data_IF_235293048724
#
_entry.id   IF_235293048724
#
_cell.length_a   1.000
_cell.length_b   1.000
_cell.length_c   1.000
_cell.angle_alpha   90.00
_cell.angle_beta   90.00
_cell.angle_gamma   90.00
#
_symmetry.space_group_name_H-M   'P 1'
#
loop_
_entity.id
_entity.type
_entity.pdbx_description
1 polymer ?
#
# COMPACT_ATOMS: atom_id res chain seq x y z
N UNK A 1 -14.80 20.89 -54.66
CA UNK A 1 -13.91 20.52 -53.74
C UNK A 1 -14.77 21.18 -52.27
N UNK A 2 -14.54 19.77 -51.59
CA UNK A 2 -15.04 19.85 -50.16
C UNK A 2 -13.86 19.42 -49.55
N UNK A 3 -13.66 20.13 -48.46
CA UNK A 3 -12.75 20.09 -47.70
C UNK A 3 -13.12 19.11 -46.52
N UNK A 4 -12.26 17.66 -45.96
CA UNK A 4 -12.68 17.21 -44.81
C UNK A 4 -12.36 17.77 -44.04
N UNK A 5 -13.45 18.13 -42.77
CA UNK A 5 -12.87 18.80 -41.51
C UNK A 5 -12.41 17.27 -40.65
N UNK A 6 -11.33 17.15 -40.52
CA UNK A 6 -10.55 16.41 -39.47
C UNK A 6 -11.49 16.55 -37.85
N UNK A 7 -12.03 15.79 -37.64
CA UNK A 7 -12.11 15.61 -35.83
C UNK A 7 -11.25 15.32 -35.13
N UNK A 8 -9.83 15.80 -34.37
CA UNK A 8 -9.41 15.26 -33.48
C UNK A 8 -10.39 14.56 -32.12
N UNK A 9 -10.19 13.44 -31.88
CA UNK A 9 -10.81 12.93 -30.94
C UNK A 9 -9.69 13.27 -29.97
N UNK A 10 -9.72 13.84 -28.50
CA UNK A 10 -9.03 13.70 -27.35
C UNK A 10 -9.70 12.53 -26.99
N UNK A 11 -8.63 11.48 -26.60
CA UNK A 11 -8.95 10.60 -25.62
C UNK A 11 -8.48 11.04 -24.35
N UNK A 12 -9.46 11.83 -23.22
CA UNK A 12 -9.00 11.70 -21.93
C UNK A 12 -8.43 10.06 -21.49
N UNK A 13 -7.25 9.91 -21.40
CA UNK A 13 -7.04 8.71 -20.10
C UNK A 13 -7.17 9.46 -19.00
N UNK A 14 -8.59 8.97 -18.70
CA UNK A 14 -8.52 9.07 -17.15
C UNK A 14 -7.85 7.38 -16.77
N UNK A 15 -6.58 7.37 -16.03
CA UNK A 15 -5.78 6.17 -15.62
C UNK A 15 -6.96 6.12 -14.27
N UNK A 16 -8.11 5.03 -14.59
CA UNK A 16 -8.69 3.94 -13.95
C UNK A 16 -7.26 3.11 -13.69
N UNK A 17 -6.92 3.02 -11.39
CA UNK A 17 -6.20 3.07 -11.44
C UNK A 17 -6.69 1.36 -11.00
N UNK A 18 -6.02 0.87 -12.27
CA UNK A 18 -6.43 -1.14 -12.51
C UNK A 18 -5.88 -1.46 -11.46
N UNK A 19 -6.40 -3.18 -10.79
CA UNK A 19 -5.95 -3.49 -9.70
C UNK A 19 -4.49 -3.93 -10.14
N UNK A 20 -3.52 -4.01 -9.24
CA UNK A 20 -2.38 -4.36 -9.64
C UNK A 20 -2.65 -5.05 -8.94
N UNK A 21 -1.46 -6.11 -8.96
CA UNK A 21 -1.22 -8.01 -8.12
C UNK A 21 0.06 -8.13 -7.72
N UNK A 22 0.60 -8.51 -6.96
CA UNK A 22 2.19 -8.76 -6.03
C UNK A 22 1.85 -10.52 -5.50
N UNK A 23 2.76 -10.83 -6.37
CA UNK A 23 3.44 -12.03 -5.01
C UNK A 23 4.34 -12.07 -4.57
N UNK A 24 4.05 -12.45 -3.40
CA UNK A 24 6.14 -12.61 -2.24
C UNK A 24 6.26 -14.01 -3.00
N UNK A 25 7.13 -13.73 -3.65
CA UNK A 25 8.76 -15.08 -4.05
C UNK A 25 9.76 -15.15 -3.07
N UNK A 26 9.95 -15.87 -2.32
CA UNK A 26 11.04 -16.33 -1.32
C UNK A 26 12.11 -17.00 -1.56
N UNK A 27 11.80 -17.34 -3.02
CA UNK A 27 12.51 -18.76 -3.50
C UNK A 27 14.40 -17.92 -3.69
N UNK A 28 14.16 -16.65 -3.84
CA UNK A 28 15.37 -15.65 -4.06
C UNK A 28 16.00 -15.34 -2.71
N UNK A 29 15.67 -15.74 -1.98
CA UNK A 29 16.26 -15.65 -0.30
C UNK A 29 16.80 -17.08 0.12
N UNK A 30 18.05 -16.18 0.85
CA UNK A 30 19.01 -17.27 1.74
C UNK A 30 18.28 -18.11 2.51
N UNK A 31 18.02 -19.53 2.49
CA UNK A 31 17.23 -20.43 3.61
C UNK A 31 18.03 -19.68 5.12
N UNK A 32 17.07 -19.94 6.23
CA UNK A 32 17.65 -19.25 7.35
C UNK A 32 17.92 -17.67 7.69
N UNK A 33 17.39 -17.32 6.82
CA UNK A 33 17.24 -15.63 7.00
C UNK A 33 15.93 -14.98 6.42
N UNK A 34 15.98 -13.78 6.87
CA UNK A 34 14.51 -13.07 6.40
C UNK A 34 14.46 -12.22 5.60
N UNK A 35 13.15 -12.50 4.43
CA UNK A 35 13.37 -11.74 3.13
C UNK A 35 13.64 -10.25 2.87
N UNK A 36 14.11 -9.66 2.43
CA UNK A 36 13.91 -8.30 2.27
C UNK A 36 12.66 -7.70 1.81
N UNK A 37 12.68 -6.14 2.70
CA UNK A 37 11.21 -5.80 2.70
C UNK A 37 10.35 -6.19 4.34
N UNK A 38 10.37 -7.21 4.88
CA UNK A 38 10.07 -7.96 5.53
C UNK A 38 10.72 -7.82 7.15
N UNK A 39 9.69 -7.53 8.09
CA UNK A 39 10.56 -6.88 9.10
C UNK A 39 9.46 -8.07 10.53
N UNK A 40 10.10 -7.80 11.86
CA UNK A 40 10.04 -8.56 12.57
C UNK A 40 8.99 -7.89 13.67
N UNK A 41 8.15 -7.71 14.43
CA UNK A 41 7.50 -7.03 15.56
C UNK A 41 6.76 -7.92 16.46
N UNK A 42 6.53 -7.58 17.53
CA UNK A 42 5.56 -7.92 18.66
C UNK A 42 4.72 -6.97 18.85
N UNK A 43 3.45 -7.70 19.00
CA UNK A 43 2.58 -7.17 19.60
C UNK A 43 2.44 -8.51 21.65
N UNK A 44 1.75 -7.48 22.23
CA UNK A 44 1.81 -7.90 23.57
C UNK A 44 3.27 -8.27 24.20
N UNK A 45 3.77 -9.25 25.11
CA UNK A 45 4.89 -9.62 25.96
C UNK A 45 5.45 -10.32 25.56
N UNK A 46 6.99 -10.17 25.73
CA UNK A 46 8.61 -11.62 25.43
C UNK A 46 9.05 -10.83 24.40
N UNK A 47 9.62 -12.36 23.94
CA UNK A 47 10.32 -11.73 22.60
C UNK A 47 9.87 -12.03 21.46
N UNK A 48 10.45 -10.75 20.30
CA UNK A 48 9.88 -11.25 19.08
C UNK A 48 9.96 -12.59 18.49
N UNK A 49 9.05 -12.81 17.39
CA UNK A 49 9.56 -14.12 16.84
C UNK A 49 10.88 -14.32 16.03
N UNK A 50 11.06 -15.19 15.64
CA UNK A 50 12.23 -16.13 14.74
C UNK A 50 11.47 -16.64 13.38
N UNK A 51 11.71 -15.41 12.67
CA UNK A 51 11.18 -15.96 11.20
C UNK A 51 11.90 -16.02 10.34
N UNK A 52 11.86 -16.92 9.64
CA UNK A 52 13.17 -17.62 8.49
C UNK A 52 12.55 -17.99 7.19
N UNK A 53 13.04 -18.03 5.95
CA UNK A 53 12.75 -18.87 4.91
C UNK A 53 13.43 -20.06 5.17
N UNK A 54 12.85 -20.94 4.84
CA UNK A 54 13.30 -22.53 4.67
C UNK A 54 12.66 -22.92 3.35
N UNK A 55 13.19 -24.38 3.26
CA UNK A 55 12.42 -25.16 2.11
C UNK A 55 11.70 -25.96 2.34
N UNK A 56 10.35 -25.95 2.33
CA UNK A 56 9.04 -26.96 2.27
C UNK A 56 8.62 -28.03 1.30
N UNK A 57 8.37 -29.54 1.72
CA UNK A 57 7.48 -29.83 -0.24
C UNK A 57 6.23 -29.74 0.43
N UNK A 58 5.72 -28.79 -0.62
CA UNK A 58 3.62 -28.48 -0.39
C UNK A 58 2.93 -29.31 -1.45
N UNK A 59 1.81 -29.55 -0.83
CA UNK A 59 1.02 -29.39 -1.80
C UNK A 59 0.26 -29.17 -2.72
N UNK A 60 0.21 -29.57 -4.01
CA UNK A 60 -0.30 -28.63 -5.14
C UNK A 60 -1.14 -27.36 -4.74
N UNK A 61 -1.46 -26.42 -5.56
CA UNK A 61 -2.70 -24.95 -5.31
C UNK A 61 -4.06 -26.57 -5.72
N UNK A 62 -3.73 -27.07 -7.33
CA UNK A 62 -4.93 -27.57 -8.23
C UNK A 62 -4.47 -29.07 -7.84
N UNK A 63 -5.41 -30.03 -8.06
CA UNK A 63 -5.39 -31.28 -8.07
C UNK A 63 -4.42 -31.77 -9.23
N UNK A 64 -3.68 -32.77 -8.95
CA UNK A 64 -3.18 -33.33 -10.45
C UNK A 64 -4.00 -33.83 -11.07
N UNK A 65 -4.04 -33.52 -12.67
CA UNK A 65 -4.46 -33.53 -13.61
C UNK A 65 -4.26 -35.34 -14.14
N UNK A 66 -3.13 -35.30 -13.42
CA UNK A 66 -2.50 -37.35 -13.77
C UNK A 66 -1.81 -37.63 -12.66
N UNK A 67 -1.96 -39.11 -12.70
CA UNK A 67 -1.35 -39.89 -11.55
C UNK A 67 0.50 -39.76 -11.63
N UNK A 68 0.85 -39.47 -12.26
CA UNK A 68 2.51 -39.14 -12.51
C UNK A 68 2.72 -37.56 -12.43
N UNK A 69 1.98 -36.72 -12.01
CA UNK A 69 2.26 -35.17 -11.59
C UNK A 69 2.75 -35.76 -10.09
N UNK A 70 4.01 -34.72 -9.87
CA UNK A 70 4.48 -34.45 -8.88
C UNK A 70 3.51 -34.13 -7.78
N UNK A 71 3.16 -35.17 -6.69
CA UNK A 71 2.48 -34.52 -5.25
C UNK A 71 2.63 -33.64 -4.71
N UNK A 72 4.22 -33.49 -4.74
CA UNK A 72 4.90 -32.29 -3.55
C UNK A 72 5.76 -31.73 -4.57
N UNK A 73 5.37 -29.91 -4.01
CA UNK A 73 6.65 -29.16 -4.78
C UNK A 73 7.44 -28.12 -3.87
N UNK A 74 8.63 -28.57 -3.77
CA UNK A 74 9.41 -27.78 -3.28
C UNK A 74 9.73 -26.09 -3.48
N UNK A 75 9.41 -25.74 -2.44
CA UNK A 75 9.49 -24.10 -2.40
C UNK A 75 9.90 -23.49 -1.28
N UNK A 76 10.61 -22.60 -1.25
CA UNK A 76 11.05 -21.29 -0.56
C UNK A 76 9.86 -20.89 0.13
N UNK A 77 9.71 -21.03 1.88
CA UNK A 77 8.15 -20.73 2.48
C UNK A 77 8.66 -19.75 4.22
N UNK A 78 7.88 -18.50 4.74
CA UNK A 78 8.20 -18.33 5.84
C UNK A 78 7.91 -19.42 6.60
N UNK A 79 8.89 -19.37 7.96
CA UNK A 79 8.63 -20.43 9.13
C UNK A 79 8.86 -19.28 10.26
N UNK A 80 8.01 -19.44 10.89
CA UNK A 80 8.01 -18.78 12.18
C UNK A 80 8.74 -19.65 13.62
N UNK A 81 10.11 -20.15 14.37
CA UNK A 81 10.56 -21.15 14.70
C UNK A 81 11.06 -21.00 16.02
N UNK A 82 10.17 -20.12 16.51
CA UNK A 82 10.95 -19.48 18.46
C UNK A 82 9.54 -19.71 18.77
N UNK A 83 9.34 -20.80 19.72
CA UNK A 83 8.19 -20.83 20.68
C UNK A 83 8.75 -20.80 21.92
N UNK A 84 7.25 -19.80 22.67
CA UNK A 84 7.64 -19.66 23.72
C UNK A 84 6.50 -19.33 24.96
N UNK A 85 6.26 -20.17 26.15
CA UNK A 85 5.31 -20.31 27.35
C UNK A 85 4.64 -19.02 27.47
N UNK A 86 5.09 -17.77 26.65
CA UNK A 86 4.02 -16.41 27.45
C UNK A 86 3.02 -16.61 26.70
N UNK A 87 1.74 -16.45 27.44
CA UNK A 87 0.30 -16.29 26.50
C UNK A 87 0.34 -15.37 26.07
N UNK A 88 0.31 -14.06 26.46
CA UNK A 88 0.25 -12.94 25.50
C UNK A 88 1.23 -12.48 24.82
N UNK A 89 1.83 -13.44 23.92
CA UNK A 89 2.99 -13.00 23.22
C UNK A 89 2.29 -13.65 21.67
N UNK A 90 2.57 -12.29 20.59
CA UNK A 90 1.99 -12.03 19.30
C UNK A 90 3.26 -12.06 18.37
N UNK A 91 4.04 -13.31 18.11
CA UNK A 91 5.03 -12.89 16.83
C UNK A 91 4.46 -12.25 16.04
N UNK A 92 4.80 -11.23 14.73
CA UNK A 92 4.90 -10.10 13.86
C UNK A 92 5.70 -10.73 12.96
N UNK A 93 5.21 -10.63 11.38
CA UNK A 93 5.94 -10.85 10.45
C UNK A 93 5.47 -9.40 9.37
N UNK A 94 6.26 -8.36 9.60
CA UNK A 94 5.73 -7.36 8.73
C UNK A 94 6.09 -7.03 7.31
N UNK A 95 5.08 -7.05 6.02
CA UNK A 95 5.93 -6.90 4.83
C UNK A 95 5.53 -4.97 4.90
N UNK A 96 6.69 -4.19 5.19
CA UNK A 96 6.65 -3.13 4.99
C UNK A 96 7.00 -2.00 3.99
N UNK A 97 7.25 -2.27 2.71
CA UNK A 97 7.92 -1.70 1.63
C UNK A 97 6.30 -0.41 1.40
N UNK A 98 5.38 -0.78 1.29
CA UNK A 98 4.25 -0.81 1.15
C UNK A 98 2.55 -0.68 1.42
N UNK A 99 2.23 0.06 1.96
CA UNK A 99 0.69 0.51 2.79
C UNK A 99 0.00 0.19 1.33
N UNK A 100 -1.65 -0.34 2.02
CA UNK A 100 -2.74 -1.27 1.34
C UNK A 100 -3.50 -0.38 1.80
N UNK A 101 -4.91 0.20 0.88
CA UNK A 101 -6.36 0.27 1.12
C UNK A 101 -7.45 -0.73 0.94
N UNK A 102 -7.44 -0.66 -0.57
CA UNK A 102 -8.21 -1.86 -1.16
C UNK A 102 -7.43 -2.95 -1.13
N UNK A 103 -7.79 -4.00 -0.70
CA UNK A 103 -7.30 -4.81 -1.13
C UNK A 103 -7.43 -6.94 -1.33
N UNK A 104 -7.50 -7.84 -2.04
CA UNK A 104 -7.21 -8.88 -1.30
C UNK A 104 -5.72 -9.76 -1.13
N UNK A 105 -5.76 -9.94 -0.07
CA UNK A 105 -4.56 -10.46 0.45
C UNK A 105 -4.58 -11.86 1.18
N UNK A 106 -3.84 -12.41 0.34
CA UNK A 106 -4.05 -14.38 0.50
C UNK A 106 -2.74 -14.85 1.07
N UNK A 107 -2.86 -15.92 1.53
CA UNK A 107 -1.30 -17.10 1.97
C UNK A 107 -1.99 -18.47 2.41
N UNK A 108 -1.42 -19.13 1.64
CA UNK A 108 -1.64 -20.74 2.45
C UNK A 108 -0.39 -20.46 3.96
N UNK A 109 -1.02 -21.79 5.11
CA UNK A 109 -0.46 -21.51 6.31
C UNK A 109 -0.75 -22.71 6.59
N UNK A 110 0.32 -23.51 7.36
CA UNK A 110 0.60 -24.82 8.18
C UNK A 110 0.91 -24.42 9.36
N UNK A 111 -0.12 -24.70 10.36
CA UNK A 111 0.86 -25.01 12.20
C UNK A 111 0.75 -26.55 12.40
N UNK A 112 2.89 -26.09 12.66
CA UNK A 112 3.28 -27.71 12.82
C UNK A 112 3.76 -27.69 14.35
N UNK A 113 3.62 -27.04 15.06
CA UNK A 113 4.53 -26.70 16.37
C UNK A 113 3.21 -26.21 16.99
N UNK A 114 3.57 -26.62 18.60
CA UNK A 114 2.96 -25.85 19.74
C UNK A 114 1.84 -26.71 20.45
N UNK A 115 2.24 -26.54 21.46
CA UNK A 115 1.10 -27.26 23.15
C UNK A 115 0.63 -26.55 23.88
N UNK A 116 0.79 -25.40 23.76
CA UNK A 116 0.16 -24.13 24.80
C UNK A 116 -1.24 -23.89 23.83
N UNK A 117 -0.45 -23.15 22.48
CA UNK A 117 -1.34 -22.53 21.62
C UNK A 117 -1.08 -22.93 20.23
N UNK A 118 -1.86 -23.26 19.08
CA UNK A 118 -1.45 -23.29 17.93
C UNK A 118 -2.42 -22.67 16.64
N UNK A 119 -1.83 -21.26 17.03
CA UNK A 119 -2.43 -20.28 16.02
C UNK A 119 -1.32 -19.21 15.43
N UNK A 120 -2.03 -19.72 14.41
CA UNK A 120 -1.69 -18.80 12.97
C UNK A 120 -2.60 -17.98 11.95
N UNK A 121 -1.85 -17.06 11.41
CA UNK A 121 -2.95 -15.84 10.97
C UNK A 121 -2.24 -15.03 10.04
N UNK A 122 -3.64 -13.78 9.11
CA UNK A 122 -2.89 -12.92 8.46
C UNK A 122 -2.80 -11.71 9.70
N UNK A 123 -2.20 -10.92 9.30
CA UNK A 123 -2.20 -9.01 9.76
C UNK A 123 -2.43 -8.40 8.56
N UNK A 124 -3.50 -7.75 8.59
CA UNK A 124 -3.28 -6.54 7.73
C UNK A 124 -4.09 -5.07 8.32
N UNK A 125 -3.78 -4.09 7.62
CA UNK A 125 -3.75 -2.82 7.77
C UNK A 125 -3.31 -2.80 9.23
N UNK A 126 -2.10 -3.11 8.85
CA UNK A 126 -1.40 -2.78 10.28
C UNK A 126 -0.55 -0.93 10.13
N UNK A 127 -0.53 -0.36 11.39
CA UNK A 127 0.19 0.67 11.75
C UNK A 127 1.48 0.29 12.60
N UNK A 128 0.97 -0.53 13.41
CA UNK A 128 2.21 -0.50 14.81
C UNK A 128 1.89 -1.76 15.47
N UNK A 129 2.69 -1.91 16.11
CA UNK A 129 2.27 -3.61 16.96
C UNK A 129 1.26 -3.15 18.03
N UNK A 130 0.92 -2.18 17.59
CA UNK A 130 -0.37 -1.98 18.90
C UNK A 130 -1.52 -1.53 18.14
N UNK A 131 -1.33 -1.70 16.69
CA UNK A 131 -2.61 -1.04 15.96
C UNK A 131 -2.74 -1.95 14.89
N UNK A 132 -3.72 -3.09 14.85
CA UNK A 132 -3.83 -3.49 13.10
C UNK A 132 -4.99 -4.85 13.49
N UNK A 133 -5.55 -5.29 12.16
CA UNK A 133 -6.24 -6.17 12.41
C UNK A 133 -5.95 -7.49 11.84
N UNK A 134 -6.34 -8.74 12.94
CA UNK A 134 -5.99 -9.97 12.89
C UNK A 134 -6.73 -11.01 12.03
N UNK A 135 -6.86 -11.64 11.17
CA UNK A 135 -7.89 -13.25 11.05
C UNK A 135 -6.90 -14.59 11.24
N UNK A 136 -7.14 -15.00 12.16
CA UNK A 136 -6.54 -16.13 12.50
C UNK A 136 -7.34 -17.71 12.67
N UNK A 137 -6.33 -18.71 12.82
CA UNK A 137 -7.30 -19.82 12.16
C UNK A 137 -6.87 -20.72 14.31
N UNK A 138 -7.28 -21.04 14.93
CA UNK A 138 -6.58 -22.11 16.09
C UNK A 138 -7.17 -23.37 15.93
N UNK A 139 -6.09 -24.51 15.67
CA UNK A 139 -6.01 -26.00 15.73
C UNK A 139 -6.51 -26.34 17.19
N UNK A 140 -5.99 -26.20 18.20
CA UNK A 140 -6.02 -26.21 19.60
C UNK A 140 -7.93 -25.56 20.01
N UNK A 141 -7.90 -24.69 19.70
CA UNK A 141 -9.00 -24.00 19.89
C UNK A 141 -10.28 -24.24 19.02
N UNK A 142 -10.12 -25.02 17.65
CA UNK A 142 -11.13 -25.28 16.32
C UNK A 142 -12.17 -23.88 16.21
N UNK A 143 -11.58 -23.13 16.06
CA UNK A 143 -12.01 -21.96 15.69
C UNK A 143 -11.09 -20.91 14.64
N UNK A 144 -12.03 -20.17 13.52
CA UNK A 144 -11.25 -19.29 12.65
C UNK A 144 -12.04 -17.97 13.58
N UNK A 145 -11.10 -16.51 13.61
CA UNK A 145 -11.61 -15.70 14.35
C UNK A 145 -10.93 -14.50 13.40
N UNK A 146 -11.42 -13.24 13.46
CA UNK A 146 -11.20 -12.01 13.48
C UNK A 146 -11.34 -11.10 14.43
N UNK A 147 -10.36 -10.28 14.83
CA UNK A 147 -10.59 -9.14 15.96
C UNK A 147 -9.56 -8.25 15.66
N UNK A 148 -9.30 -6.84 16.11
CA UNK A 148 -8.10 -6.06 15.76
C UNK A 148 -7.52 -5.65 17.55
N UNK A 149 -6.15 -5.12 17.45
CA UNK A 149 -5.55 -4.70 18.45
C UNK A 149 -5.89 -2.88 17.86
N UNK A 150 -6.41 -1.83 19.29
CA UNK A 150 -6.31 -0.93 18.79
C UNK A 150 -5.82 -0.09 20.64
N UNK A 151 -4.55 0.68 20.03
CA UNK A 151 -4.05 1.29 21.67
C UNK A 151 -2.97 -0.20 21.85
N UNK A 152 -3.22 -1.36 21.51
CA UNK A 152 -2.82 -2.50 22.04
C UNK A 152 -3.63 -3.68 22.95
N UNK A 153 -4.89 -2.95 22.93
CA UNK A 153 -5.92 -3.38 23.40
C UNK A 153 -6.88 -4.68 22.31
N UNK A 154 -6.87 -5.91 22.68
CA UNK A 154 -7.73 -6.44 22.00
C UNK A 154 -9.21 -6.87 21.94
N UNK A 155 -9.71 -6.58 20.63
CA UNK A 155 -11.10 -6.76 20.72
C UNK A 155 -11.82 -8.36 20.41
N UNK A 156 -12.84 -7.93 21.49
CA UNK A 156 -13.94 -9.50 21.33
C UNK A 156 -13.46 -10.41 19.86
N UNK A 157 -12.89 -11.64 19.98
CA UNK A 157 -13.08 -12.77 18.77
C UNK A 157 -14.41 -12.79 18.29
N UNK A 158 -14.35 -12.20 16.36
CA UNK A 158 -15.58 -12.77 15.67
C UNK A 158 -15.32 -13.57 15.07
N UNK A 159 -16.01 -14.21 14.96
CA UNK A 159 -15.89 -15.91 13.68
C UNK A 159 -16.79 -17.25 14.15
N UNK A 160 -16.44 -18.04 13.28
CA UNK A 160 -17.12 -19.38 13.17
C UNK A 160 -15.89 -20.59 14.24
N UNK A 161 -17.00 -21.62 14.59
CA UNK A 161 -15.52 -22.96 14.83
C UNK A 161 -15.49 -23.66 14.09
N UNK A 162 -14.73 -24.01 13.78
CA UNK A 162 -14.01 -24.37 12.35
C UNK A 162 -12.29 -25.36 12.75
N UNK A 163 -12.70 -26.73 12.68
CA UNK A 163 -11.62 -27.77 13.03
C UNK A 163 -10.45 -27.52 11.87
N UNK A 164 -9.30 -27.13 12.46
CA UNK A 164 -7.60 -27.48 11.63
C UNK A 164 -7.24 -28.28 12.43
N UNK A 165 -6.39 -28.69 11.61
CA UNK A 165 -5.56 -29.65 11.88
C UNK A 165 -4.13 -29.27 12.15
N UNK A 166 -3.17 -29.78 12.78
CA UNK A 166 -1.74 -29.66 12.81
C UNK A 166 -1.21 -30.46 11.39
N UNK A 167 -0.31 -29.66 10.63
CA UNK A 167 0.53 -30.12 9.95
C UNK A 167 0.05 -30.07 8.78
N UNK A 168 -1.69 -29.97 8.15
CA UNK A 168 -2.45 -29.24 7.43
C UNK A 168 -2.17 -28.13 6.50
N UNK A 169 -2.27 -28.04 5.42
CA UNK A 169 -1.62 -26.56 5.19
C UNK A 169 -3.61 -26.22 4.57
N UNK A 170 -3.71 -24.65 4.83
CA UNK A 170 -4.96 -23.98 4.57
C UNK A 170 -4.47 -22.85 3.85
N UNK A 171 -5.47 -22.46 2.77
CA UNK A 171 -5.59 -21.11 2.57
C UNK A 171 -6.47 -20.41 3.28
N UNK A 172 -5.98 -18.67 3.27
CA UNK A 172 -6.73 -18.08 4.24
C UNK A 172 -6.59 -16.48 3.26
N UNK A 173 -7.87 -16.00 3.31
CA UNK A 173 -7.58 -14.70 2.13
C UNK A 173 -8.63 -13.83 3.23
N UNK A 174 -8.24 -12.48 3.22
CA UNK A 174 -9.11 -10.94 3.44
C UNK A 174 -9.12 -10.23 2.48
N UNK A 175 -10.28 -10.17 2.00
CA UNK A 175 -10.65 -8.75 1.06
C UNK A 175 -11.40 -7.59 1.70
N UNK A 176 -10.32 -6.53 1.53
CA UNK A 176 -10.45 -5.20 2.80
C UNK A 176 -10.69 -4.25 1.42
N UNK A 177 -12.36 -4.12 1.39
CA UNK A 177 -12.66 -2.70 0.68
C UNK A 177 -13.48 -1.28 0.99
N UNK A 178 -12.94 -0.33 1.27
CA UNK A 178 -13.42 0.75 2.25
C UNK A 178 -13.37 0.40 3.46
N UNK A 179 -13.99 0.22 4.23
CA UNK A 179 -14.67 -0.64 5.03
C UNK A 179 -15.09 -1.94 5.97
N UNK A 180 -15.07 -2.38 4.64
CA UNK A 180 -16.07 -3.68 4.29
C UNK A 180 -14.97 -4.85 4.41
N UNK A 181 -15.30 -5.86 5.17
CA UNK A 181 -13.95 -6.94 5.57
C UNK A 181 -14.61 -8.71 5.34
N UNK A 182 -14.14 -8.76 4.43
CA UNK A 182 -14.29 -10.26 3.98
C UNK A 182 -13.08 -11.19 4.47
N UNK A 183 -13.79 -12.46 5.07
CA UNK A 183 -12.61 -13.69 5.07
C UNK A 183 -13.14 -15.12 4.24
N UNK A 184 -12.16 -15.19 3.58
CA UNK A 184 -12.43 -16.77 2.96
C UNK A 184 -11.40 -18.01 3.01
N UNK A 185 -11.73 -18.94 3.60
CA UNK A 185 -11.19 -20.17 4.24
C UNK A 185 -10.93 -21.47 2.92
N UNK A 186 -10.16 -21.63 2.20
CA UNK A 186 -9.62 -22.21 0.86
C UNK A 186 -11.04 -22.16 -0.78
N UNK A 187 -10.69 -20.69 -0.20
CA UNK A 187 -11.67 -20.35 -1.52
C UNK A 187 -13.54 -19.34 -0.76
N UNK A 188 -13.55 -20.54 0.27
CA UNK A 188 -15.18 -20.27 0.40
C UNK A 188 -15.13 -19.17 1.78
N UNK A 189 -15.93 -18.14 1.41
CA UNK A 189 -16.62 -17.17 2.51
C UNK A 189 -16.84 -17.94 3.83
N UNK A 190 -15.64 -17.57 4.67
CA UNK A 190 -15.96 -18.46 6.01
C UNK A 190 -16.93 -17.96 6.92
N UNK A 191 -17.48 -16.62 7.07
CA UNK A 191 -18.48 -15.81 8.26
C UNK A 191 -18.69 -14.26 7.41
N UNK A 192 -20.07 -13.67 7.37
CA UNK A 192 -20.61 -12.67 7.15
C UNK A 192 -19.48 -11.75 7.15
N UNK A 193 -19.69 -10.68 6.23
CA UNK A 193 -18.92 -9.66 5.86
C UNK A 193 -19.18 -8.84 7.02
N UNK A 194 -17.78 -8.20 7.60
CA UNK A 194 -17.67 -7.43 9.18
C UNK A 194 -17.69 -6.27 8.43
N UNK A 195 -18.09 -4.64 9.27
CA UNK A 195 -18.09 -3.81 8.76
C UNK A 195 -16.86 -2.84 9.89
N UNK A 196 -15.45 -2.38 9.77
CA UNK A 196 -15.07 -1.67 10.85
C UNK A 196 -14.07 -0.79 10.49
N UNK A 197 -14.01 0.62 11.12
CA UNK A 197 -13.75 1.95 10.81
C UNK A 197 -12.29 2.35 11.41
N UNK A 198 -11.50 1.47 12.22
CA UNK A 198 -10.67 1.74 13.07
C UNK A 198 -9.21 2.05 12.05
N UNK A 199 -9.04 1.28 11.27
CA UNK A 199 -8.17 1.44 9.71
C UNK A 199 -8.31 1.15 8.53
N UNK A 200 -8.31 2.20 7.65
CA UNK A 200 -8.47 2.43 6.41
C UNK A 200 -7.45 1.96 5.14
N UNK A 201 -5.81 1.76 5.96
CA UNK A 201 -4.78 1.48 5.24
C UNK A 201 -3.50 1.06 5.80
N UNK A 202 -2.51 0.25 5.66
CA UNK A 202 -1.16 -0.13 6.13
C UNK A 202 -0.64 -1.67 5.80
N UNK A 203 0.09 -1.62 6.74
CA UNK A 203 0.79 -3.00 5.95
C UNK A 203 0.10 -4.16 5.90
N UNK A 204 0.47 -5.27 5.71
CA UNK A 204 0.22 -6.80 5.44
C UNK A 204 1.31 -7.72 6.02
N UNK A 205 0.72 -8.98 6.53
CA UNK A 205 2.07 -9.88 7.19
C UNK A 205 1.18 -10.71 7.96
N UNK A 206 2.32 -11.71 8.77
CA UNK A 206 1.81 -13.24 9.21
C UNK A 206 1.97 -12.53 10.64
N UNK A 207 1.06 -13.89 11.53
CA UNK A 207 1.14 -13.83 13.33
C UNK A 207 0.80 -15.35 13.64
N UNK A 208 1.63 -15.45 14.77
CA UNK A 208 1.53 -16.67 15.33
C UNK A 208 0.96 -16.55 16.71
N UNK A 209 1.11 -17.54 17.93
CA UNK A 209 0.78 -16.90 19.15
C UNK A 209 1.65 -18.51 20.03
N UNK A 210 2.19 -17.33 21.18
CA UNK A 210 3.08 -18.16 21.94
C UNK A 210 4.00 -18.99 21.63
N UNK A 211 4.02 -20.25 21.79
CA UNK A 211 4.77 -21.77 21.29
C UNK A 211 4.16 -22.10 20.02
N UNK A 212 3.15 -21.20 19.10
CA UNK A 212 3.00 -21.78 17.89
C UNK A 212 4.30 -21.63 17.10
N UNK A 213 4.77 -22.90 16.54
CA UNK A 213 5.38 -22.60 14.88
C UNK A 213 4.39 -22.80 14.12
N UNK A 214 4.51 -22.52 12.65
CA UNK A 214 4.02 -22.16 11.68
C UNK A 214 4.77 -21.79 10.36
N UNK A 215 4.09 -22.16 8.95
CA UNK A 215 4.79 -21.93 7.81
C UNK A 215 4.14 -21.52 7.21
N UNK A 216 4.48 -20.22 6.69
CA UNK A 216 3.34 -19.67 5.75
C UNK A 216 4.07 -19.57 4.06
N UNK A 217 3.09 -19.72 3.15
CA UNK A 217 3.11 -20.08 1.81
C UNK A 217 2.56 -19.60 0.65
N UNK A 218 2.59 -18.92 -0.38
CA UNK A 218 2.12 -18.53 -1.83
C UNK A 218 1.43 -17.39 -1.32
N UNK A 219 2.41 -16.47 -0.74
CA UNK A 219 1.18 -15.12 -0.36
C UNK A 219 1.22 -14.06 -1.24
N UNK A 220 0.42 -13.56 -1.89
CA UNK A 220 0.16 -13.05 -2.73
C UNK A 220 -1.12 -11.49 -2.36
N UNK A 221 -1.10 -10.80 -2.49
CA UNK A 221 -1.96 -9.23 -2.78
C UNK A 221 -2.28 -8.98 -4.12
N UNK A 222 -3.48 -8.55 -4.51
CA UNK A 222 -4.45 -7.89 -5.31
C UNK A 222 -4.78 -6.64 -4.82
N UNK A 223 -4.31 -5.08 -5.23
CA UNK A 223 -4.76 -4.04 -4.33
C UNK A 223 -4.86 -2.88 -5.28
N UNK A 224 -5.46 -1.77 -5.08
CA UNK A 224 -5.71 -1.04 -5.84
C UNK A 224 -4.63 -0.09 -4.98
N UNK A 225 -3.59 0.67 -5.82
CA UNK A 225 -2.62 1.70 -4.90
C UNK A 225 -3.01 2.30 -4.46
N UNK A 226 -2.51 3.22 -3.46
CA UNK A 226 -3.01 4.24 -2.46
C UNK A 226 -2.75 5.63 -3.52
N UNK A 227 -3.70 6.38 -3.56
CA UNK A 227 -3.42 7.83 -4.91
C UNK A 227 -2.80 8.74 -3.11
N UNK A 228 -1.90 9.18 -4.01
CA UNK A 228 -1.23 10.48 -2.82
C UNK A 228 -2.04 11.23 -3.10
N UNK A 229 -1.61 12.37 -2.03
CA UNK A 229 -2.39 13.44 -1.74
C UNK A 229 -1.90 14.44 -3.44
N UNK A 230 -0.28 14.32 -3.41
CA UNK A 230 0.31 15.01 -4.56
C UNK A 230 -0.54 14.60 -6.01
N UNK A 231 -0.41 13.21 -6.41
CA UNK A 231 -0.96 12.67 -7.44
C UNK A 231 -2.79 13.13 -7.71
N UNK A 232 -3.55 13.10 -7.28
CA UNK A 232 -4.93 13.50 -6.83
C UNK A 232 -4.86 14.92 -6.99
N UNK A 233 -3.80 15.59 -6.55
CA UNK A 233 -4.42 17.32 -6.30
C UNK A 233 -3.50 17.30 -8.10
N UNK A 234 -2.81 16.82 -9.33
CA UNK A 234 -2.16 17.11 -9.61
C UNK A 234 -3.32 16.30 -11.27
N UNK A 235 -3.46 15.35 -10.35
CA UNK A 235 -5.26 14.99 -11.33
C UNK A 235 -5.94 15.82 -11.57
N UNK A 236 -6.61 16.77 -10.36
CA UNK A 236 -7.82 17.78 -10.45
C UNK A 236 -7.27 19.19 -10.86
N UNK A 237 -5.92 19.05 -11.20
CA UNK A 237 -4.91 20.66 -11.77
C UNK A 237 -5.33 20.42 -13.21
N UNK A 238 -5.25 19.35 -13.96
CA UNK A 238 -5.46 18.96 -15.01
C UNK A 238 -6.56 18.34 -15.80
N UNK A 239 -7.92 18.29 -14.58
CA UNK A 239 -8.92 18.28 -15.42
C UNK A 239 -9.36 19.93 -15.52
N UNK A 240 -9.12 20.77 -14.82
CA UNK A 240 -9.44 22.11 -14.69
C UNK A 240 -8.47 22.58 -15.35
N UNK A 241 -7.70 22.56 -15.88
CA UNK A 241 -6.76 23.09 -17.17
C UNK A 241 -6.03 21.98 -18.23
N UNK A 242 -7.07 21.24 -18.88
CA UNK A 242 -6.53 20.43 -20.05
C UNK A 242 -5.58 20.83 -20.48
N UNK A 243 -5.33 21.96 -21.30
CA UNK A 243 -4.37 22.69 -22.01
C UNK A 243 -3.35 22.63 -21.66
N UNK A 244 -2.65 22.52 -20.37
CA UNK A 244 -1.20 22.40 -19.61
C UNK A 244 -0.47 21.48 -21.10
N UNK A 245 0.55 21.87 -21.11
CA UNK A 245 2.22 21.20 -21.64
C UNK A 245 2.49 19.81 -20.85
N UNK A 246 2.42 19.97 -19.26
CA UNK A 246 3.22 19.48 -18.54
C UNK A 246 2.69 20.34 -17.03
N UNK A 247 2.61 19.28 -16.43
CA UNK A 247 2.02 19.49 -15.00
C UNK A 247 3.25 18.78 -14.11
N UNK A 248 4.32 19.48 -13.14
CA UNK A 248 4.92 18.83 -12.20
C UNK A 248 4.17 19.48 -10.59
N UNK A 249 4.29 18.37 -9.16
CA UNK A 249 3.97 18.53 -7.89
C UNK A 249 5.43 18.26 -7.30
N UNK A 250 6.17 19.00 -6.88
CA UNK A 250 7.50 19.01 -5.77
C UNK A 250 6.90 19.15 -4.43
N UNK A 251 7.63 17.97 -3.79
CA UNK A 251 7.35 17.81 -2.12
C UNK A 251 8.42 17.27 -1.67
N UNK A 252 8.68 17.33 -0.16
CA UNK A 252 9.15 16.79 0.80
C UNK A 252 8.51 15.36 1.14
N UNK A 253 8.78 14.20 0.81
CA UNK A 253 8.91 12.74 1.27
C UNK A 253 9.35 12.51 2.22
N UNK A 254 8.66 12.03 3.42
CA UNK A 254 9.08 11.41 4.78
C UNK A 254 10.09 10.62 4.77
N UNK A 255 10.54 9.78 3.47
CA UNK A 255 12.13 9.21 4.13
C UNK A 255 12.92 9.63 3.40
N UNK A 256 12.83 11.06 2.62
CA UNK A 256 13.88 11.92 2.08
C UNK A 256 13.77 13.29 2.20
N UNK A 257 14.30 13.97 2.93
CA UNK A 257 14.39 15.32 3.69
C UNK A 257 14.74 16.39 2.25
N UNK A 258 14.60 15.87 0.84
CA UNK A 258 14.84 16.36 -0.24
C UNK A 258 13.76 16.50 -1.25
N UNK A 259 13.43 18.19 -1.50
CA UNK A 259 12.30 18.52 -2.27
C UNK A 259 12.56 17.23 -4.08
N UNK A 260 11.64 16.93 -4.10
CA UNK A 260 11.11 15.90 -5.72
C UNK A 260 10.16 15.82 -6.24
N UNK A 261 10.38 15.76 -7.55
CA UNK A 261 9.01 15.54 -8.17
C UNK A 261 7.95 14.31 -7.49
N UNK A 262 6.81 14.66 -7.00
CA UNK A 262 6.21 13.52 -5.97
C UNK A 262 4.74 13.09 -6.98
N UNK A 263 4.32 14.20 -7.86
CA UNK A 263 3.58 13.73 -8.87
C UNK A 263 3.54 14.22 -10.06
N UNK A 264 3.20 14.20 -11.50
CA UNK A 264 3.00 15.20 -12.42
C UNK A 264 2.52 14.51 -13.72
N UNK A 265 2.49 14.75 -14.90
CA UNK A 265 1.56 14.62 -16.08
C UNK A 265 2.23 13.55 -16.03
N UNK A 266 3.80 13.73 -16.79
CA UNK A 266 4.32 12.52 -17.30
C UNK A 266 4.77 11.84 -16.24
N UNK A 267 5.29 10.36 -16.25
CA UNK A 267 5.51 9.22 -15.45
C UNK A 267 7.33 9.99 -15.51
N UNK A 268 7.68 9.91 -16.21
CA UNK A 268 9.32 10.32 -16.59
C UNK A 268 9.63 11.89 -15.56
N UNK A 269 8.83 12.33 -15.14
CA UNK A 269 9.29 13.41 -14.21
C UNK A 269 9.06 12.91 -12.74
N UNK A 270 8.46 11.79 -12.64
CA UNK A 270 8.62 11.41 -11.01
C UNK A 270 9.73 10.76 -10.80
N UNK A 271 9.99 11.52 -9.58
CA UNK A 271 11.20 11.33 -8.65
C UNK A 271 12.55 12.66 -9.34
N UNK A 272 11.78 13.23 -10.14
CA UNK A 272 13.14 14.28 -10.58
C UNK A 272 13.45 15.26 -9.22
N UNK A 273 14.58 15.43 -8.98
CA UNK A 273 15.27 16.60 -8.04
C UNK A 273 15.04 17.78 -8.37
N UNK A 274 14.46 18.72 -7.39
CA UNK A 274 14.33 20.65 -7.74
C UNK A 274 14.70 20.98 -8.47
N UNK A 275 14.91 21.48 -9.33
CA UNK A 275 15.50 22.48 -10.32
C UNK A 275 16.11 23.88 -8.99
N UNK A 276 16.48 24.69 -9.28
CA UNK A 276 17.18 25.95 -8.06
C UNK A 276 15.90 26.87 -8.16
N UNK A 277 15.09 27.33 -9.41
CA UNK A 277 13.93 27.75 -9.07
C UNK A 277 12.87 27.33 -8.49
N UNK A 278 12.55 26.21 -8.14
CA UNK A 278 11.74 25.01 -7.69
C UNK A 278 11.83 25.45 -5.79
N UNK A 279 13.60 25.00 -5.55
CA UNK A 279 13.69 25.41 -4.40
C UNK A 279 13.58 26.84 -3.57
N UNK A 280 13.88 27.59 -4.53
CA UNK A 280 13.85 29.37 -3.92
C UNK A 280 12.07 29.63 -3.98
N UNK A 281 10.93 29.21 -4.97
CA UNK A 281 9.80 29.92 -4.76
C UNK A 281 9.16 28.76 -3.25
N UNK A 282 9.38 27.64 -3.27
CA UNK A 282 9.63 26.51 -1.78
C UNK A 282 10.17 27.79 -0.91
N UNK A 283 11.26 28.25 -0.83
CA UNK A 283 12.01 29.13 0.12
C UNK A 283 11.43 30.28 0.27
N UNK A 284 10.95 30.96 -0.67
CA UNK A 284 10.66 32.21 -0.79
C UNK A 284 9.36 32.97 -0.64
N UNK A 285 8.94 31.75 -0.78
CA UNK A 285 6.96 31.89 -0.93
C UNK A 285 6.79 32.60 -1.62
N UNK A 286 7.03 33.09 -3.02
CA UNK A 286 7.19 33.60 -4.24
C UNK A 286 6.41 33.05 -5.41
N UNK A 287 5.59 33.51 -6.34
CA UNK A 287 5.47 33.03 -7.81
C UNK A 287 6.49 33.00 -8.74
N UNK A 288 7.28 32.15 -9.79
CA UNK A 288 8.43 32.84 -10.38
C UNK A 288 7.47 31.97 -11.89
N UNK A 289 8.33 33.34 -12.84
CA UNK A 289 7.84 33.21 -14.53
C UNK A 289 9.04 32.47 -14.91
N UNK A 290 8.80 31.57 -15.80
CA UNK A 290 10.50 31.32 -16.72
C UNK A 290 9.70 31.38 -18.20
N UNK A 291 10.90 31.43 -19.20
CA UNK A 291 10.92 30.96 -20.44
C UNK A 291 11.23 29.71 -20.74
N UNK A 292 10.79 28.96 -21.44
CA UNK A 292 11.50 27.62 -21.94
C UNK A 292 11.02 27.63 -23.38
N UNK A 293 11.90 26.98 -24.43
CA UNK A 293 11.63 26.99 -25.72
C UNK A 293 10.42 26.04 -25.96
N UNK A 294 9.39 26.88 -26.73
CA UNK A 294 7.63 26.60 -26.94
C UNK A 294 7.20 26.25 -25.63
N UNK A 295 7.47 26.74 -24.74
CA UNK A 295 6.38 26.87 -23.39
C UNK A 295 6.66 28.20 -22.47
N UNK A 296 6.06 28.53 -21.51
CA UNK A 296 5.99 29.36 -20.63
C UNK A 296 5.63 28.34 -19.06
N UNK A 297 6.13 28.87 -18.21
CA UNK A 297 6.47 28.20 -17.29
C UNK A 297 6.17 29.01 -15.92
N UNK A 298 5.17 28.49 -15.39
CA UNK A 298 5.29 29.28 -13.62
C UNK A 298 5.18 27.94 -12.56
N UNK A 299 6.02 28.65 -12.06
CA UNK A 299 6.38 27.73 -10.52
C UNK A 299 5.86 28.71 -9.29
N UNK A 300 4.64 27.95 -8.74
CA UNK A 300 4.67 28.57 -7.58
C UNK A 300 4.15 27.75 -6.52
N UNK A 301 3.97 28.56 -5.06
CA UNK A 301 4.30 27.66 -4.08
C UNK A 301 2.49 26.80 -3.84
N UNK A 302 2.81 25.98 -3.08
CA UNK A 302 1.21 25.11 -3.16
C UNK A 302 0.94 25.19 -1.36
N UNK A 303 0.17 25.23 -0.73
CA UNK A 303 0.35 26.06 0.89
C UNK A 303 -0.68 25.21 1.15
N UNK A 304 -0.79 24.99 2.46
CA UNK A 304 -1.79 24.48 3.86
C UNK A 304 -2.55 25.38 3.88
N UNK A 305 -3.80 24.81 5.58
CA UNK A 305 -4.60 26.00 5.63
C UNK A 305 -3.64 27.19 6.58
N UNK A 306 -2.59 26.69 7.02
CA UNK A 306 -2.00 27.48 7.80
C UNK A 306 -0.88 29.00 7.00
N UNK A 307 -1.45 28.46 5.79
CA UNK A 307 -0.15 29.29 4.85
C UNK A 307 1.30 28.66 5.02
N UNK A 308 1.33 28.14 5.03
CA UNK A 308 2.66 27.32 5.28
C UNK A 308 3.15 26.80 3.92
N UNK A 309 4.18 26.62 3.40
CA UNK A 309 4.29 26.40 2.14
C UNK A 309 4.90 24.49 2.04
N UNK A 310 3.63 23.95 1.61
CA UNK A 310 4.36 22.26 1.62
C UNK A 310 4.93 21.58 0.45
N UNK A 311 4.41 22.24 -1.14
CA UNK A 311 5.29 22.08 -1.97
C UNK A 311 5.45 23.30 -3.10
N UNK A 312 5.62 23.20 -4.42
CA UNK A 312 5.80 23.73 -5.46
C UNK A 312 5.15 23.00 -6.30
N UNK A 313 4.72 23.90 -7.73
CA UNK A 313 3.72 23.31 -8.52
C UNK A 313 4.13 24.03 -10.44
N UNK A 314 5.11 23.15 -11.06
CA UNK A 314 5.11 23.77 -12.45
C UNK A 314 4.38 23.80 -12.94
N UNK A 315 3.98 25.29 -13.59
CA UNK A 315 2.82 24.93 -14.96
C UNK A 315 3.54 24.77 -16.24
N UNK A 316 3.22 24.06 -16.98
CA UNK A 316 4.07 24.10 -18.35
C UNK A 316 2.94 24.37 -19.59
N UNK A 317 2.48 25.84 -19.86
CA UNK A 317 1.76 26.69 -20.64
C UNK A 317 2.77 26.92 -22.43
N UNK A 318 1.61 26.43 -23.58
CA UNK A 318 1.95 26.88 -24.69
C UNK A 318 2.55 28.11 -24.56
N UNK A 319 3.17 28.79 -25.15
CA UNK A 319 3.37 30.09 -25.31
C UNK A 319 3.31 31.01 -26.33
N UNK A 320 2.64 31.98 -26.60
CA UNK A 320 1.89 33.18 -27.76
C UNK A 320 2.39 34.39 -27.42
N UNK A 321 2.48 34.55 -28.78
CA UNK A 321 3.09 35.88 -29.37
C UNK A 321 2.07 36.89 -28.07
N UNK A 322 3.06 38.07 -27.48
CA UNK A 322 2.59 39.17 -26.52
C UNK A 322 2.01 38.51 -25.21
N UNK A 323 2.60 37.31 -25.19
CA UNK A 323 2.56 36.82 -23.60
C UNK A 323 3.39 36.98 -22.56
N UNK A 324 2.68 38.24 -21.51
CA UNK A 324 3.35 38.76 -20.32
C UNK A 324 3.13 38.34 -18.98
N UNK A 325 4.45 37.90 -18.11
CA UNK A 325 4.42 36.86 -16.47
C UNK A 325 3.14 37.57 -16.34
N UNK A 326 2.15 39.11 -15.99
CA UNK A 326 1.27 39.05 -15.36
C UNK A 326 -0.22 37.82 -15.43
N UNK A 327 -0.45 38.25 -17.33
CA UNK A 327 -1.23 37.39 -17.50
C UNK A 327 -1.20 36.17 -17.29
N UNK A 328 -0.02 35.79 -17.29
CA UNK A 328 0.65 34.10 -17.43
C UNK A 328 0.39 33.66 -16.24
N UNK A 329 0.70 34.50 -15.58
CA UNK A 329 0.33 33.79 -13.60
C UNK A 329 -0.92 33.81 -13.42
N UNK A 330 -1.88 35.33 -13.84
CA UNK A 330 -2.96 35.40 -12.98
C UNK A 330 -4.12 34.02 -13.95
N UNK A 331 -3.73 33.29 -14.69
CA UNK A 331 -4.42 32.03 -15.57
C UNK A 331 -3.95 30.61 -14.53
N UNK A 332 -3.16 30.84 -13.89
CA UNK A 332 -2.94 29.59 -13.09
C UNK A 332 -3.38 30.15 -11.55
N UNK A 333 -3.00 31.14 -10.91
CA UNK A 333 -3.41 31.34 -9.03
C UNK A 333 -4.92 30.91 -9.08
N UNK A 334 -5.79 30.49 -10.03
CA UNK A 334 -7.21 30.31 -9.70
C UNK A 334 -7.27 29.00 -9.26
N UNK A 335 -6.40 28.01 -10.34
CA UNK A 335 -6.14 26.69 -10.03
C UNK A 335 -5.26 26.30 -8.68
N UNK A 336 -4.40 27.00 -8.53
CA UNK A 336 -3.70 26.80 -7.28
C UNK A 336 -4.46 27.02 -6.16
N UNK A 337 -4.88 28.31 -5.73
CA UNK A 337 -6.02 28.27 -4.74
C UNK A 337 -7.29 27.22 -4.51
N UNK A 338 -7.80 26.92 -5.60
CA UNK A 338 -8.50 26.39 -5.69
C UNK A 338 -8.29 24.50 -5.34
N UNK A 339 -7.01 24.50 -5.40
CA UNK A 339 -6.05 23.36 -5.22
C UNK A 339 -6.30 23.27 -3.44
N UNK A 340 -5.94 24.20 -2.84
CA UNK A 340 -4.90 24.62 -2.01
C UNK A 340 -6.53 24.49 -0.68
N UNK A 341 -7.48 24.97 -1.24
CA UNK A 341 -8.95 24.83 -0.57
C UNK A 341 -9.57 23.28 -0.64
N UNK A 342 -8.70 22.24 -1.07
CA UNK A 342 -9.26 20.86 -0.79
C UNK A 342 -8.01 20.11 0.25
N UNK A 343 -7.12 21.27 0.79
CA UNK A 343 -6.04 20.18 1.72
C UNK A 343 -6.33 20.05 3.07
N UNK A 344 -6.65 19.27 3.60
CA UNK A 344 -7.52 18.99 5.09
C UNK A 344 -6.31 19.00 6.05
N UNK A 345 -5.24 19.95 6.68
CA UNK A 345 -4.77 19.53 7.32
C UNK A 345 -3.10 19.54 6.90
N UNK A 346 -2.05 19.34 7.70
CA UNK A 346 -0.73 18.85 7.60
C UNK A 346 -0.62 17.41 7.20
N UNK A 347 -1.75 17.27 6.35
CA UNK A 347 -1.15 16.10 5.06
C UNK A 347 -0.09 15.89 4.63
N UNK A 348 0.77 15.27 4.70
CA UNK A 348 2.33 15.26 3.65
C UNK A 348 1.52 14.54 2.14
N UNK A 349 2.27 15.39 1.30
CA UNK A 349 1.80 15.51 -0.23
C UNK A 349 2.08 13.90 -0.78
N UNK A 350 3.56 13.15 0.32
CA UNK A 350 3.85 11.88 -0.55
C UNK A 350 2.62 10.55 0.44
N UNK A 351 1.83 11.30 1.20
CA UNK A 351 0.81 9.97 1.91
C UNK A 351 -0.38 10.64 1.05
#
# INVERSE_FOLDING_TARGET
MIRPTAWLILAAFAVLLSAAERSFDFSSTKPGTLPDGWKTELAGVGKPGDWRVVEEDLPPILEPLSPQAPRLTRKAVIAQTAPSNEDERFPLLIHNSERYGDFTFTARFQINGGTFEQIAGLVFRHQDSKNFYVVRASALGNNLRFYKFVDGERSVPIGPSISFQKGRWYELSVRAEGNQIEVFLNGTNAFPTLTDNSFNAGHIGFITKSDTTALFADASIRYRPLETLAAALVRQALEQQPRLLNLRLYGVSSDKLELRCLAAKHSIDLGLQAGETVRKVHKENQTYFGKNPGASVVTAPLHDRNGDVIGVMEFYLRSFAGQIESTTVARILPTVKKLESGITGAKALAE
#
